data_IF_724352127152
#
_entry.id   IF_724352127152
#
_cell.length_a   1.000
_cell.length_b   1.000
_cell.length_c   1.000
_cell.angle_alpha   90.00
_cell.angle_beta   90.00
_cell.angle_gamma   90.00
#
_symmetry.space_group_name_H-M   'P 1'
#
loop_
_entity.id
_entity.type
_entity.pdbx_description
1 polymer ?
#
# COMPACT_ATOMS: atom_id res chain seq x y z
N UNK A 1 11.64 5.50 0.40
CA UNK A 1 10.87 6.99 0.24
C UNK A 1 9.65 6.59 0.49
N UNK A 2 8.78 7.42 0.22
CA UNK A 2 7.85 7.22 0.29
C UNK A 2 6.48 6.68 -1.05
N UNK A 3 7.47 6.37 -2.47
CA UNK A 3 7.10 5.80 -3.26
C UNK A 3 7.76 4.54 -3.26
N UNK A 4 8.78 4.11 -2.48
CA UNK A 4 9.11 2.59 -2.40
C UNK A 4 8.00 2.42 -1.31
N UNK A 5 7.34 2.84 -0.14
CA UNK A 5 6.42 2.28 0.63
C UNK A 5 5.17 1.40 -0.30
N UNK A 6 5.33 2.88 -0.93
CA UNK A 6 3.75 2.13 -2.20
C UNK A 6 4.10 1.27 -3.11
N UNK A 7 5.36 0.93 -3.33
CA UNK A 7 5.64 -0.16 -3.78
C UNK A 7 5.30 -1.54 -3.54
N UNK A 8 6.35 -1.37 -2.25
CA UNK A 8 5.95 -2.48 -1.34
C UNK A 8 4.66 -2.82 -0.61
N UNK A 9 3.82 -1.84 -0.50
CA UNK A 9 2.32 -2.27 -0.28
C UNK A 9 1.75 -3.30 -1.20
N UNK A 10 1.71 -2.82 -2.65
CA UNK A 10 1.27 -3.14 -3.27
C UNK A 10 2.04 -4.62 -3.57
N UNK A 11 3.17 -4.82 -4.01
CA UNK A 11 3.82 -6.31 -3.12
C UNK A 11 3.18 -7.15 -2.56
N UNK A 12 2.21 -6.83 -1.46
CA UNK A 12 2.18 -7.45 -1.03
C UNK A 12 0.50 -7.89 -0.53
N UNK A 13 0.11 -7.00 -1.94
CA UNK A 13 -1.40 -7.44 -2.12
C UNK A 13 -1.16 -9.23 -2.92
N UNK A 14 -2.31 -9.68 -2.86
CA UNK A 14 -2.85 -10.96 -3.69
C UNK A 14 -3.84 -10.33 -5.21
N UNK A 15 -3.27 -9.52 -6.26
CA UNK A 15 -3.53 -9.05 -7.04
C UNK A 15 -4.36 -7.40 -6.80
N UNK A 16 -5.87 -7.51 -6.68
CA UNK A 16 -6.23 -5.95 -6.58
C UNK A 16 -6.66 -6.24 -4.99
N UNK A 17 -6.37 -6.71 -4.41
CA UNK A 17 -6.72 -6.84 -2.65
C UNK A 17 -6.08 -7.38 -1.97
N UNK A 18 -5.70 -7.70 -0.14
CA UNK A 18 -4.86 -8.05 0.87
C UNK A 18 -5.11 -7.45 1.79
N UNK A 19 -4.43 -8.33 2.89
CA UNK A 19 -4.32 -7.85 3.79
C UNK A 19 -2.67 -7.49 4.30
N UNK A 20 -2.81 -6.24 5.04
CA UNK A 20 -1.63 -5.10 4.70
C UNK A 20 -1.14 -5.10 6.92
N UNK A 21 -0.21 -5.33 6.99
CA UNK A 21 0.62 -5.00 8.28
C UNK A 21 1.49 -4.55 8.36
N UNK A 22 1.46 -3.00 8.82
CA UNK A 22 2.35 -2.00 7.92
C UNK A 22 3.55 -1.90 9.30
N UNK A 23 3.56 -2.77 10.45
CA UNK A 23 4.95 -3.22 11.07
C UNK A 23 5.65 -3.95 10.27
N UNK A 24 5.01 -5.09 9.81
CA UNK A 24 5.77 -6.01 8.66
C UNK A 24 6.75 -5.65 7.77
N UNK A 25 6.15 -4.43 7.13
CA UNK A 25 6.78 -3.87 5.65
C UNK A 25 7.43 -3.06 6.99
N UNK A 26 7.39 -1.91 7.24
CA UNK A 26 8.20 -1.03 8.17
C UNK A 26 9.52 -1.84 8.55
N UNK A 27 9.66 -3.01 9.46
CA UNK A 27 10.78 -3.79 9.40
C UNK A 27 11.65 -4.20 8.51
N UNK A 28 10.85 -4.65 7.34
CA UNK A 28 11.76 -5.24 6.28
C UNK A 28 11.85 -4.00 5.21
N UNK A 29 11.51 -3.23 4.96
CA UNK A 29 11.81 -2.36 4.37
C UNK A 29 12.88 -1.26 5.07
N UNK A 30 13.17 -0.73 6.63
CA UNK A 30 14.03 -0.23 7.09
C UNK A 30 12.97 1.18 7.41
N UNK A 31 12.08 1.16 6.95
CA UNK A 31 10.96 2.82 6.76
C UNK A 31 9.97 2.64 8.15
N UNK A 32 9.88 4.14 9.02
CA UNK A 32 8.39 4.12 9.63
C UNK A 32 7.17 3.83 9.83
N UNK A 33 6.68 3.24 10.28
CA UNK A 33 5.08 2.80 10.45
C UNK A 33 4.34 3.75 9.94
N UNK A 34 4.31 5.09 10.29
CA UNK A 34 4.08 6.24 9.59
C UNK A 34 3.83 6.56 8.33
N UNK A 35 5.28 6.29 7.63
CA UNK A 35 5.07 6.57 6.36
C UNK A 35 4.00 5.85 5.73
N UNK A 36 4.27 4.53 5.45
CA UNK A 36 3.50 3.82 5.15
C UNK A 36 1.67 3.82 5.55
N UNK A 37 1.10 4.48 6.68
CA UNK A 37 -0.15 4.67 6.91
C UNK A 37 -0.45 6.11 5.81
N UNK A 38 0.55 7.04 6.07
CA UNK A 38 0.40 8.28 5.31
C UNK A 38 0.14 8.32 4.17
N UNK A 39 0.98 7.45 3.26
CA UNK A 39 0.60 6.63 2.22
C UNK A 39 -0.14 6.43 1.70
N UNK A 40 -0.80 5.35 2.46
CA UNK A 40 -2.44 4.58 2.41
C UNK A 40 -3.57 5.53 2.47
N UNK A 41 -3.24 6.63 3.38
CA UNK A 41 -4.31 7.88 3.40
C UNK A 41 -4.28 8.74 2.37
N UNK A 42 -3.08 8.74 1.61
CA UNK A 42 -3.23 9.46 0.42
C UNK A 42 -4.04 9.11 -0.97
N UNK A 43 -3.42 7.42 -1.03
CA UNK A 43 -4.29 7.15 -1.77
C UNK A 43 -6.22 6.77 -1.72
N UNK A 44 -6.30 6.39 -0.42
CA UNK A 44 -7.46 6.38 0.01
C UNK A 44 -8.45 7.44 -0.28
N UNK A 45 -7.29 8.96 -0.14
CA UNK A 45 -8.21 10.35 -0.07
C UNK A 45 -8.12 10.34 -1.80
N UNK A 46 -7.50 9.84 -2.69
CA UNK A 46 -7.76 9.96 -3.89
C UNK A 46 -8.54 9.09 -4.81
N UNK A 47 -9.36 8.24 -3.74
CA UNK A 47 -10.30 7.25 -4.35
C UNK A 47 -9.41 6.15 -5.04
N UNK A 48 -8.14 5.90 -5.02
CA UNK A 48 -7.33 4.63 -5.78
C UNK A 48 -7.43 3.71 -4.81
N UNK A 49 -7.63 3.47 -3.65
CA UNK A 49 -7.77 2.42 -2.39
C UNK A 49 -9.15 2.96 -2.05
N UNK A 50 -9.90 1.31 -1.01
CA UNK A 50 -10.61 1.12 0.00
C UNK A 50 -9.90 0.54 0.92
N UNK A 51 -9.57 1.53 2.16
CA UNK A 51 -9.23 0.60 3.45
C UNK A 51 -10.26 0.34 4.45
N UNK A 52 -9.84 -1.03 5.32
CA UNK A 52 -10.78 -1.36 6.59
C UNK A 52 -10.01 -1.69 7.70
N UNK A 53 -9.38 -1.00 8.22
CA UNK A 53 -8.97 -1.62 9.47
C UNK A 53 -9.57 -3.44 10.07
N UNK A 54 -8.74 -3.91 10.60
CA UNK A 54 -9.44 -5.49 11.56
C UNK A 54 -8.53 -5.56 12.62
N UNK A 55 -7.74 -3.80 13.13
CA UNK A 55 -7.04 -4.23 14.24
C UNK A 55 -5.98 -4.57 14.24
N UNK A 56 -5.56 -5.24 15.26
CA UNK A 56 -4.13 -6.03 15.66
C UNK A 56 -3.61 -6.87 14.24
N UNK A 57 -4.97 -7.60 13.52
CA UNK A 57 -4.64 -8.16 12.48
C UNK A 57 -3.77 -7.54 10.71
N UNK A 58 -4.53 -6.36 10.91
CA UNK A 58 -4.15 -5.46 10.10
C UNK A 58 -4.91 -4.50 9.61
N UNK A 59 -4.48 -4.31 8.33
CA UNK A 59 -5.50 -3.65 7.55
C UNK A 59 -6.19 -3.98 6.34
N UNK A 60 -7.31 -4.35 5.70
CA UNK A 60 -7.73 -5.22 4.58
C UNK A 60 -7.77 -3.82 3.56
N UNK A 61 -6.56 -3.97 2.60
CA UNK A 61 -6.87 -3.05 1.06
C UNK A 61 -7.52 -3.29 -0.08
N UNK A 62 -8.35 -2.68 -0.58
CA UNK A 62 -8.83 -3.20 -1.92
C UNK A 62 -8.29 -1.58 -3.10
N UNK A 63 -8.08 -2.17 -4.29
CA UNK A 63 -7.48 -1.36 -4.55
C UNK A 63 -9.07 -1.06 -6.12
N UNK A 64 -9.25 0.19 -6.24
CA UNK A 64 -10.45 0.68 -7.13
C UNK A 64 -10.10 1.28 -8.11
N UNK A 65 -9.37 1.56 -8.34
CA UNK A 65 -8.44 1.92 -9.80
C UNK A 65 -6.99 0.44 -10.14
N UNK A 66 -7.81 0.12 -11.58
CA UNK A 66 -6.81 -1.01 -12.14
C UNK A 66 -5.32 -0.05 -12.83
N UNK A 67 -5.79 0.80 -13.11
CA UNK A 67 -4.58 1.73 -13.68
C UNK A 67 -3.54 1.93 -13.05
N UNK A 68 -4.04 2.39 -11.71
CA UNK A 68 -2.86 2.98 -11.03
C UNK A 68 -1.95 1.86 -10.43
N UNK A 69 -2.00 0.27 -11.10
CA UNK A 69 -1.05 -0.84 -10.42
C UNK A 69 -0.20 -0.38 -11.77
N UNK A 70 -0.82 -0.64 -13.10
CA UNK A 70 -0.11 -0.63 -14.31
C UNK A 70 0.61 0.86 -14.44
N UNK A 71 0.61 2.04 -13.97
CA UNK A 71 1.26 3.15 -13.80
C UNK A 71 2.22 3.06 -13.00
N UNK A 72 1.68 2.20 -11.57
CA UNK A 72 3.19 2.01 -10.26
C UNK A 72 4.27 1.32 -11.21
N UNK A 73 3.95 -0.07 -11.85
CA UNK A 73 4.70 -0.92 -12.26
C UNK A 73 5.56 -0.11 -13.88
N UNK A 74 4.57 0.93 -14.33
CA UNK A 74 5.74 1.80 -15.49
C UNK A 74 6.82 2.59 -14.29
N UNK A 75 6.64 2.95 -13.70
CA UNK A 75 7.48 3.83 -12.94
C UNK A 75 8.83 3.30 -12.04
N UNK A 76 8.57 2.09 -12.10
CA UNK A 76 9.33 0.84 -11.82
C UNK A 76 10.40 0.78 -13.03
N UNK A 77 10.07 0.70 -14.52
CA UNK A 77 10.76 0.06 -15.08
C UNK A 77 11.61 1.10 -15.89
N UNK A 78 11.77 2.53 -15.06
CA UNK A 78 12.77 3.75 -15.62
C UNK A 78 13.56 3.80 -14.52
#
# INVERSE_FOLDING_TARGET
>A
SELEAIEHIFEELDGNEGLLVASKIADRVGITRSVIVNALRKLESAGVIESRSLGMKGTYIKVLNNKFLIELENLKSH
#
